data_IF_021797194873
#
_entry.id   IF_021797194873
#
_cell.length_a   1.000
_cell.length_b   1.000
_cell.length_c   1.000
_cell.angle_alpha   90.00
_cell.angle_beta   90.00
_cell.angle_gamma   90.00
#
_symmetry.space_group_name_H-M   'P 1'
#
loop_
_entity.id
_entity.type
_entity.pdbx_description
1 polymer ?
#
# COMPACT_ATOMS: atom_id res chain seq x y z
N UNK A 1 -0.98 25.88 -2.98
CA UNK A 1 -1.64 25.18 -2.68
C UNK A 1 -2.21 24.41 -1.43
N UNK A 2 -3.40 23.53 -1.04
CA UNK A 2 -4.19 23.24 -0.05
C UNK A 2 -3.69 22.50 1.43
N UNK A 3 -3.71 23.17 2.12
CA UNK A 3 -3.68 22.09 3.39
C UNK A 3 -4.53 20.72 3.29
N UNK A 4 -4.34 19.90 3.82
CA UNK A 4 -4.95 18.58 3.67
C UNK A 4 -6.07 18.14 4.01
N UNK A 5 -6.06 18.92 5.42
CA UNK A 5 -7.78 18.54 5.79
C UNK A 5 -8.66 19.99 4.90
N UNK A 6 -8.07 20.81 4.70
CA UNK A 6 -8.93 21.52 3.64
C UNK A 6 -9.51 20.98 2.38
N UNK A 7 -8.39 20.28 1.85
CA UNK A 7 -8.94 19.30 1.17
C UNK A 7 -10.05 18.40 0.94
N UNK A 8 -9.80 17.17 1.99
CA UNK A 8 -10.73 17.32 3.12
C UNK A 8 -12.20 17.28 3.20
N UNK A 9 -12.16 18.26 3.94
CA UNK A 9 -13.41 19.38 3.94
C UNK A 9 -13.90 19.58 2.82
N UNK A 10 -13.61 20.20 1.78
CA UNK A 10 -13.91 20.88 0.67
C UNK A 10 -14.91 19.09 0.25
N UNK A 11 -13.81 18.11 0.08
CA UNK A 11 -14.34 16.61 -0.64
C UNK A 11 -15.73 16.39 0.09
N UNK A 12 -15.72 16.55 1.29
CA UNK A 12 -16.49 16.21 2.10
C UNK A 12 -18.12 17.17 1.69
N UNK A 13 -17.61 18.17 1.82
CA UNK A 13 -18.57 19.37 1.73
C UNK A 13 -19.33 18.93 -0.02
N UNK A 14 -18.50 18.73 -0.63
CA UNK A 14 -19.53 18.66 -2.19
C UNK A 14 -20.34 16.90 -2.20
N UNK A 15 -19.54 16.48 -1.51
CA UNK A 15 -20.04 14.78 -1.36
C UNK A 15 -19.16 13.62 -1.85
N UNK A 16 -18.20 14.25 -2.40
CA UNK A 16 -17.14 13.35 -3.40
C UNK A 16 -16.30 12.43 -2.28
N UNK A 17 -15.91 13.06 -1.38
CA UNK A 17 -15.71 11.79 0.19
C UNK A 17 -16.65 11.76 1.08
N UNK A 18 -16.51 10.45 1.54
CA UNK A 18 -17.54 10.06 3.03
C UNK A 18 -16.75 9.20 3.77
N UNK A 19 -16.97 8.94 5.00
CA UNK A 19 -16.53 8.45 5.73
C UNK A 19 -17.12 6.88 6.10
N UNK A 20 -16.98 5.98 6.13
CA UNK A 20 -17.82 4.41 6.39
C UNK A 20 -16.97 4.12 7.56
N UNK A 21 -16.44 4.46 8.65
CA UNK A 21 -15.57 4.55 9.55
C UNK A 21 -14.41 5.04 9.95
N UNK A 22 -14.11 4.77 10.99
CA UNK A 22 -11.98 5.44 11.67
C UNK A 22 -11.16 4.99 10.53
N UNK A 23 -10.83 5.75 9.64
CA UNK A 23 -9.81 5.41 8.49
C UNK A 23 -10.22 4.67 7.71
N UNK A 24 -11.56 4.57 7.90
CA UNK A 24 -12.06 3.77 6.52
C UNK A 24 -13.22 5.14 5.49
N UNK A 25 -12.45 5.49 4.41
CA UNK A 25 -13.11 6.25 3.40
C UNK A 25 -13.68 5.81 2.26
N UNK A 26 -14.92 6.74 1.64
CA UNK A 26 -14.84 6.40 0.32
C UNK A 26 -15.01 7.15 -0.73
N UNK A 27 -14.70 7.13 -2.02
CA UNK A 27 -14.71 8.11 -2.97
C UNK A 27 -15.99 8.08 -4.00
N UNK A 28 -16.24 9.26 -4.60
CA UNK A 28 -17.25 8.92 -5.72
C UNK A 28 -16.67 9.98 -6.81
N UNK A 29 -17.77 10.36 -7.60
CA UNK A 29 -18.16 11.68 -8.59
C UNK A 29 -16.56 11.32 -9.55
N UNK A 30 -15.66 12.82 -9.71
CA UNK A 30 -14.74 13.35 -10.59
C UNK A 30 -13.52 12.94 -10.03
N UNK A 31 -13.20 13.08 -8.51
CA UNK A 31 -12.53 12.49 -7.65
C UNK A 31 -11.96 11.14 -7.68
N UNK A 32 -12.87 10.12 -7.51
CA UNK A 32 -13.08 8.83 -7.81
C UNK A 32 -12.31 8.31 -9.17
N UNK A 33 -12.89 9.22 -10.22
CA UNK A 33 -12.07 9.35 -11.80
C UNK A 33 -10.74 9.81 -11.66
N UNK A 34 -10.36 10.60 -10.72
CA UNK A 34 -8.74 11.10 -10.91
C UNK A 34 -7.92 9.88 -9.91
N UNK A 35 -8.71 9.06 -8.83
CA UNK A 35 -7.92 8.08 -8.46
C UNK A 35 -7.65 7.04 -9.43
N UNK A 36 -9.01 6.89 -9.97
CA UNK A 36 -8.69 5.37 -10.84
C UNK A 36 -7.24 6.00 -11.98
N UNK A 37 -7.53 7.18 -12.36
CA UNK A 37 -6.27 8.07 -13.74
C UNK A 37 -5.14 7.91 -13.58
N UNK A 38 -4.95 8.57 -12.30
CA UNK A 38 -3.43 7.87 -11.00
C UNK A 38 -3.00 6.93 -11.20
N UNK A 39 -4.49 5.82 -10.86
CA UNK A 39 -3.72 4.43 -10.86
C UNK A 39 -3.41 3.95 -12.38
N UNK A 40 -3.81 4.60 -13.08
CA UNK A 40 -3.29 4.21 -14.17
C UNK A 40 -2.56 4.41 -15.01
N UNK A 41 -1.85 5.65 -14.36
CA UNK A 41 -0.62 6.42 -14.97
C UNK A 41 0.98 5.42 -14.16
N UNK A 42 0.11 5.17 -12.56
CA UNK A 42 1.15 4.12 -11.97
C UNK A 42 1.84 2.70 -12.79
N UNK A 43 0.57 2.36 -12.73
CA UNK A 43 0.58 1.15 -14.08
C UNK A 43 1.23 1.36 -15.06
N UNK A 44 0.91 1.82 -15.71
CA UNK A 44 1.90 2.52 -17.00
C UNK A 44 3.17 2.61 -16.74
N UNK A 45 3.87 3.20 -15.47
CA UNK A 45 4.77 3.07 -14.91
C UNK A 45 5.68 1.95 -14.55
N UNK A 46 5.08 0.76 -14.32
CA UNK A 46 4.94 -0.04 -13.90
C UNK A 46 5.29 -1.31 -15.36
N UNK A 47 4.68 -0.71 -16.41
CA UNK A 47 5.11 -1.26 -17.30
C UNK A 47 6.19 -1.33 -18.28
N UNK A 48 6.95 -0.02 -17.69
CA UNK A 48 8.30 0.09 -17.98
C UNK A 48 9.54 -1.02 -17.77
N UNK A 49 8.63 -1.57 -16.32
CA UNK A 49 9.79 -2.73 -16.07
C UNK A 49 9.50 -4.43 -16.45
N UNK A 50 8.11 -4.41 -16.56
CA UNK A 50 7.75 -5.50 -16.78
C UNK A 50 5.90 -5.41 -17.01
N UNK A 51 5.88 -6.45 -17.71
CA UNK A 51 4.20 -6.84 -18.52
C UNK A 51 3.42 -7.59 -17.21
N UNK A 52 4.41 -8.17 -16.78
CA UNK A 52 3.79 -9.81 -15.40
C UNK A 52 2.75 -8.83 -14.50
N UNK A 53 1.88 -8.96 -14.52
CA UNK A 53 0.50 -7.75 -13.60
C UNK A 53 0.20 -8.71 -12.71
N UNK A 54 -0.12 -8.93 -11.88
CA UNK A 54 -0.26 -9.51 -10.07
C UNK A 54 -1.83 -8.64 -9.66
N UNK A 55 -2.70 -9.46 -9.33
CA UNK A 55 -3.98 -9.21 -8.52
C UNK A 55 -3.73 -9.99 -7.57
N UNK A 56 -3.20 -9.79 -5.79
CA UNK A 56 -3.08 -10.07 -4.05
C UNK A 56 -3.93 -10.30 -4.01
N UNK A 57 -4.47 -11.20 -3.32
CA UNK A 57 -5.88 -11.21 -2.65
C UNK A 57 -5.87 -10.79 -1.23
N UNK A 58 -6.85 -10.15 -0.91
CA UNK A 58 -7.06 -9.43 0.40
C UNK A 58 -7.37 -9.97 1.47
N UNK A 59 -6.53 -11.19 1.87
CA UNK A 59 -6.58 -11.82 3.28
C UNK A 59 -5.00 -12.35 2.84
N UNK A 60 -4.23 -13.04 3.92
CA UNK A 60 -2.69 -13.73 3.62
C UNK A 60 -3.05 -14.44 4.86
N UNK A 61 -2.07 -15.74 5.16
CA UNK A 61 -1.95 -16.55 5.86
C UNK A 61 -1.55 -15.92 7.38
N UNK A 62 -1.57 -16.47 9.10
CA UNK A 62 -0.42 -15.70 9.31
C UNK A 62 0.73 -16.36 9.51
N UNK A 63 1.08 -17.62 8.79
CA UNK A 63 1.93 -17.96 8.35
C UNK A 63 2.99 -17.21 7.69
N UNK A 64 2.34 -16.69 6.56
CA UNK A 64 3.00 -16.31 5.67
C UNK A 64 3.58 -14.55 6.41
N UNK A 65 3.22 -14.35 7.15
CA UNK A 65 3.37 -13.30 8.20
C UNK A 65 4.32 -13.83 9.00
N UNK A 66 4.23 -14.67 9.98
CA UNK A 66 5.70 -14.90 10.47
C UNK A 66 6.61 -15.65 9.95
N UNK A 67 6.78 -15.88 8.86
CA UNK A 67 7.73 -16.15 7.81
C UNK A 67 8.63 -14.67 7.44
N UNK A 68 7.60 -14.02 7.56
CA UNK A 68 8.23 -12.61 7.37
C UNK A 68 8.80 -12.08 8.32
N UNK A 69 8.78 -12.16 9.89
CA UNK A 69 9.12 -12.04 10.89
C UNK A 69 8.15 -10.65 10.99
N UNK A 70 6.85 -9.99 10.56
CA UNK A 70 6.05 -9.45 10.94
C UNK A 70 6.12 -8.78 12.12
N UNK A 71 5.43 -10.16 12.86
CA UNK A 71 4.78 -10.11 14.37
C UNK A 71 6.11 -8.78 15.11
N UNK A 72 7.58 -9.47 15.11
CA UNK A 72 8.54 -9.07 15.41
C UNK A 72 8.82 -7.59 14.60
N UNK A 73 8.40 -7.23 13.67
CA UNK A 73 8.92 -5.67 13.44
C UNK A 73 7.11 -5.11 13.59
N UNK A 74 6.53 -4.98 12.99
CA UNK A 74 5.47 -4.25 12.60
C UNK A 74 3.86 -4.80 13.33
N UNK A 75 4.17 -5.48 14.58
CA UNK A 75 2.54 -6.16 15.13
C UNK A 75 1.50 -5.01 15.82
N UNK A 76 1.80 -3.95 15.65
CA UNK A 76 0.76 -2.56 15.90
C UNK A 76 0.11 -1.86 14.69
N UNK A 77 0.37 -2.64 13.27
CA UNK A 77 -0.39 -2.05 12.19
C UNK A 77 -1.53 -3.14 12.13
N UNK A 78 -1.37 -4.19 12.41
CA UNK A 78 -2.42 -5.55 12.30
C UNK A 78 -3.51 -5.61 12.48
N UNK A 79 -4.29 -6.02 11.03
CA UNK A 79 -5.49 -6.45 10.94
C UNK A 79 -6.05 -7.71 10.75
N UNK A 80 -6.89 -8.28 11.50
CA UNK A 80 -7.42 -9.38 10.78
C UNK A 80 -8.58 -9.50 10.94
N UNK A 81 -9.11 -10.69 10.09
CA UNK A 81 -10.56 -10.78 9.72
C UNK A 81 -10.51 -12.38 10.17
N UNK A 82 -11.89 -11.92 10.82
CA UNK A 82 -13.00 -13.52 11.21
C UNK A 82 -14.13 -13.36 10.72
N UNK A 83 -14.59 -14.63 11.07
CA UNK A 83 -16.52 -14.73 10.02
C UNK A 83 -16.98 -15.38 11.79
N UNK A 84 -18.37 -15.45 11.77
CA UNK A 84 -19.33 -15.51 12.81
C UNK A 84 -19.08 -17.06 12.63
N UNK A 85 -19.47 -17.72 13.33
CA UNK A 85 -19.94 -19.76 13.28
C UNK A 85 -20.98 -19.92 12.68
N UNK A 86 -20.50 -20.83 12.16
CA UNK A 86 -21.32 -21.68 10.89
C UNK A 86 -22.32 -22.52 11.96
N UNK A 87 -22.62 -22.17 13.05
CA UNK A 87 -24.08 -23.22 14.25
C UNK A 87 -24.84 -22.67 13.90
N UNK A 88 -25.63 -23.28 13.67
CA UNK A 88 -27.11 -22.86 13.42
C UNK A 88 -27.86 -22.50 14.62
N UNK A 89 -27.49 -22.57 16.04
CA UNK A 89 -27.92 -22.22 17.10
C UNK A 89 -27.68 -20.83 17.22
N UNK A 90 -25.89 -20.44 16.91
CA UNK A 90 -25.92 -19.44 17.13
C UNK A 90 -26.14 -18.02 16.28
N UNK A 91 -26.31 -18.95 15.05
CA UNK A 91 -27.39 -17.93 14.07
C UNK A 91 -28.56 -17.55 13.93
N UNK A 92 -29.23 -18.89 14.49
CA UNK A 92 -30.97 -18.14 14.82
C UNK A 92 -30.74 -17.31 16.51
N UNK A 93 -29.83 -17.14 17.42
CA UNK A 93 -29.80 -16.50 18.78
C UNK A 93 -29.52 -14.81 18.03
N UNK A 94 -28.81 -14.63 17.59
CA UNK A 94 -28.14 -13.74 16.79
C UNK A 94 -29.36 -13.09 15.93
N UNK A 95 -30.45 -13.81 14.62
CA UNK A 95 -31.39 -13.28 14.17
C UNK A 95 -32.26 -13.23 14.86
N UNK A 96 -32.02 -13.76 16.12
CA UNK A 96 -33.94 -13.04 16.99
C UNK A 96 -33.43 -12.15 18.11
N UNK A 97 -31.95 -11.54 18.51
CA UNK A 97 -31.71 -10.79 19.14
C UNK A 97 -32.32 -9.26 19.00
N UNK A 98 -32.43 -8.84 20.14
CA UNK A 98 -32.97 -7.39 19.95
C UNK A 98 -32.29 -6.56 19.57
N UNK A 99 -30.80 -7.26 19.50
CA UNK A 99 -29.67 -6.33 19.00
C UNK A 99 -28.46 -7.27 18.29
N UNK A 100 -29.24 -7.45 16.93
CA UNK A 100 -28.66 -8.61 16.31
C UNK A 100 -27.12 -8.35 15.92
N UNK A 101 -26.67 -6.66 15.70
CA UNK A 101 -25.54 -6.33 15.63
C UNK A 101 -24.60 -6.25 16.68
N UNK A 102 -24.72 -6.62 17.75
CA UNK A 102 -24.07 -6.83 18.66
C UNK A 102 -23.88 -8.15 19.09
N UNK A 103 -24.73 -8.56 19.27
CA UNK A 103 -24.62 -10.28 19.08
C UNK A 103 -24.09 -11.08 17.79
N UNK A 104 -23.80 -10.72 16.62
CA UNK A 104 -22.95 -10.86 15.89
C UNK A 104 -21.03 -10.19 16.17
N UNK A 105 -21.31 -9.53 16.88
CA UNK A 105 -19.65 -8.78 17.17
C UNK A 105 -19.21 -10.14 18.38
N UNK A 106 -20.43 -10.12 19.53
CA UNK A 106 -19.68 -11.40 20.26
C UNK A 106 -19.91 -12.51 19.93
N UNK A 107 -20.41 -13.20 19.04
CA UNK A 107 -20.48 -14.39 18.40
C UNK A 107 -19.18 -14.52 17.39
N UNK A 108 -18.23 -13.31 16.96
CA UNK A 108 -17.46 -13.84 16.20
C UNK A 108 -15.94 -14.62 16.78
N UNK A 109 -15.41 -15.70 15.70
CA UNK A 109 -14.68 -16.61 16.26
C UNK A 109 -13.30 -15.91 16.04
N UNK A 110 -12.14 -16.98 16.56
CA UNK A 110 -10.81 -16.36 16.53
C UNK A 110 -10.50 -16.14 15.13
N UNK A 111 -9.79 -15.20 14.64
CA UNK A 111 -9.07 -14.61 13.50
C UNK A 111 -8.38 -15.70 12.53
N UNK A 112 -8.70 -16.05 11.43
CA UNK A 112 -7.86 -16.92 10.86
C UNK A 112 -7.33 -16.63 9.62
N UNK A 113 -7.47 -14.86 9.28
CA UNK A 113 -6.32 -14.60 8.05
C UNK A 113 -6.36 -13.13 8.64
N UNK A 114 -5.45 -12.48 7.80
CA UNK A 114 -4.93 -10.72 8.27
C UNK A 114 -4.83 -10.50 6.75
N UNK A 115 -5.51 -9.34 7.19
CA UNK A 115 -5.38 -8.12 5.91
C UNK A 115 -4.00 -7.82 5.45
N UNK A 116 -3.60 -7.76 4.57
CA UNK A 116 -2.19 -7.79 4.21
C UNK A 116 -1.96 -5.99 4.53
N UNK A 117 -0.59 -5.88 5.68
CA UNK A 117 0.02 -4.83 5.49
C UNK A 117 0.70 -4.03 4.22
N UNK A 118 1.06 -5.29 3.19
CA UNK A 118 1.94 -5.04 1.85
C UNK A 118 1.56 -5.65 1.20
N UNK A 119 1.66 -5.54 -0.41
CA UNK A 119 1.47 -6.63 -1.61
C UNK A 119 2.14 -7.42 -2.09
N UNK A 120 3.58 -7.00 -1.78
CA UNK A 120 4.53 -8.05 -1.77
C UNK A 120 4.71 -9.42 -0.94
N UNK A 121 4.07 -9.08 0.26
CA UNK A 121 4.03 -10.54 1.16
C UNK A 121 3.30 -11.90 0.56
N UNK A 122 2.26 -11.02 -0.44
CA UNK A 122 1.32 -11.90 -0.91
C UNK A 122 2.49 -12.91 -2.26
N UNK A 123 3.38 -11.97 -2.67
CA UNK A 123 3.97 -12.54 -4.04
C UNK A 123 5.16 -13.20 -3.69
N UNK A 124 5.59 -12.98 -2.53
CA UNK A 124 6.83 -13.93 -1.99
C UNK A 124 6.10 -15.39 -1.62
N UNK A 125 5.03 -15.23 -0.25
CA UNK A 125 4.41 -16.33 -0.62
C UNK A 125 4.29 -17.42 -1.87
N UNK A 126 3.62 -16.96 -2.91
CA UNK A 126 3.21 -17.90 -4.38
C UNK A 126 4.67 -18.01 -5.00
N UNK A 127 5.83 -17.54 -4.47
CA UNK A 127 7.29 -17.93 -4.95
C UNK A 127 7.72 -19.11 -4.30
N UNK A 128 7.28 -19.25 -2.77
CA UNK A 128 7.83 -19.79 -1.68
C UNK A 128 8.59 -21.45 -2.48
N UNK A 129 9.23 -21.93 -1.97
CA UNK A 129 10.20 -22.92 -2.39
C UNK A 129 10.56 -22.74 -3.71
N UNK A 130 10.79 -21.97 -4.49
CA UNK A 130 11.40 -21.85 -6.38
C UNK A 130 12.52 -21.25 -5.99
N UNK A 131 13.23 -22.14 -7.31
CA UNK A 131 14.70 -21.56 -7.83
C UNK A 131 13.82 -20.87 -9.18
N UNK A 132 14.95 -19.75 -9.09
CA UNK A 132 14.47 -18.78 -10.04
C UNK A 132 15.55 -19.17 -11.08
N UNK A 133 15.09 -19.35 -12.30
CA UNK A 133 16.46 -19.49 -13.75
C UNK A 133 16.31 -17.64 -13.89
N UNK A 134 15.32 -17.02 -13.98
CA UNK A 134 15.89 -15.69 -13.91
C UNK A 134 15.43 -14.74 -13.20
N UNK A 135 16.01 -13.13 -12.86
CA UNK A 135 15.36 -12.36 -12.14
C UNK A 135 13.99 -12.55 -12.50
N UNK A 136 12.89 -12.16 -11.98
CA UNK A 136 11.37 -12.11 -11.75
C UNK A 136 10.96 -10.89 -11.22
N UNK A 137 10.29 -9.95 -12.28
CA UNK A 137 9.76 -8.61 -11.65
C UNK A 137 8.46 -9.03 -11.69
N UNK A 138 7.30 -8.26 -11.19
CA UNK A 138 6.22 -8.29 -11.41
C UNK A 138 5.71 -6.98 -10.65
N UNK A 139 4.50 -6.42 -11.54
CA UNK A 139 3.47 -5.57 -11.13
C UNK A 139 2.06 -6.29 -10.54
N UNK A 140 2.20 -5.74 -9.01
CA UNK A 140 1.42 -6.05 -8.32
C UNK A 140 0.49 -5.31 -7.38
N UNK A 141 -0.93 -5.39 -7.53
CA UNK A 141 -1.54 -4.44 -6.54
C UNK A 141 -2.80 -5.17 -5.81
N UNK A 142 -3.28 -4.54 -5.11
CA UNK A 142 -3.74 -4.94 -3.89
C UNK A 142 -4.61 -3.66 -2.89
N UNK A 143 -5.49 -4.32 -1.88
CA UNK A 143 -5.81 -3.77 -0.71
C UNK A 143 -4.58 -3.61 0.30
N UNK A 144 -4.63 -2.92 1.23
CA UNK A 144 -3.45 -2.91 2.08
C UNK A 144 -4.18 -2.34 3.45
N UNK A 145 -4.04 -2.93 4.50
CA UNK A 145 -4.75 -2.92 5.70
C UNK A 145 -3.13 -1.95 6.96
N UNK A 146 -3.18 -0.88 7.59
CA UNK A 146 -2.41 -0.46 8.80
C UNK A 146 -3.08 0.12 9.70
N UNK A 147 -3.62 -0.42 10.58
CA UNK A 147 -4.04 0.41 11.90
C UNK A 147 -3.05 1.17 12.16
N UNK A 148 -3.02 2.68 12.27
CA UNK A 148 -2.12 3.27 12.79
C UNK A 148 -2.49 3.90 13.61
N UNK A 149 -3.65 3.53 14.61
CA UNK A 149 -4.65 4.02 15.90
C UNK A 149 -4.53 5.65 15.52
N UNK A 150 -4.47 6.59 16.84
CA UNK A 150 -4.74 8.11 16.13
C UNK A 150 -4.23 8.92 15.05
N UNK A 151 -3.25 8.28 14.55
CA UNK A 151 -2.78 8.93 12.99
C UNK A 151 -3.62 8.63 11.80
N UNK A 152 -4.95 8.03 11.66
CA UNK A 152 -5.50 8.08 10.81
C UNK A 152 -5.95 9.02 10.76
N UNK A 153 -5.87 9.80 8.77
CA UNK A 153 -6.26 10.49 8.41
C UNK A 153 -6.38 10.44 7.08
N UNK A 154 -7.84 10.80 6.55
CA UNK A 154 -8.40 10.66 5.47
C UNK A 154 -7.28 11.15 4.25
N UNK A 155 -6.90 9.89 2.74
CA UNK A 155 -6.03 9.84 1.56
C UNK A 155 -4.20 9.73 2.19
N UNK A 156 -3.99 10.38 3.74
CA UNK A 156 -3.21 10.39 4.21
C UNK A 156 -2.67 9.27 4.53
N UNK A 157 -3.34 8.62 5.39
CA UNK A 157 -3.31 7.32 6.58
C UNK A 157 -4.65 6.57 6.99
N UNK A 158 -5.10 6.36 5.83
CA UNK A 158 -6.35 5.40 5.40
C UNK A 158 -5.88 3.93 6.24
N UNK A 159 -6.79 2.99 7.30
CA UNK A 159 -6.84 2.25 7.75
C UNK A 159 -6.56 0.78 6.85
N UNK A 160 -7.56 1.00 5.81
CA UNK A 160 -7.30 0.83 4.27
C UNK A 160 -7.27 1.67 3.10
N UNK A 161 -6.18 0.66 2.36
CA UNK A 161 -5.72 2.11 1.28
C UNK A 161 -5.19 0.88 0.29
N UNK A 162 -5.26 1.35 -1.33
CA UNK A 162 -4.98 0.97 -2.49
C UNK A 162 -3.10 1.13 -2.38
N UNK A 163 -2.37 -0.21 -2.72
CA UNK A 163 -1.22 -0.48 -2.84
C UNK A 163 -0.67 -0.58 -4.15
N UNK A 164 0.01 -0.45 -5.12
CA UNK A 164 0.82 -0.69 -6.31
C UNK A 164 2.06 -1.10 -6.27
N UNK A 165 2.81 -1.93 -6.22
CA UNK A 165 4.26 -2.11 -6.26
C UNK A 165 4.90 -2.99 -7.41
N UNK A 166 6.01 -2.84 -7.71
CA UNK A 166 7.15 -2.91 -8.75
C UNK A 166 7.94 -4.09 -7.45
N UNK A 167 7.78 -5.39 -7.72
CA UNK A 167 8.53 -6.47 -6.76
C UNK A 167 9.31 -6.76 -7.85
N UNK A 168 10.40 -7.35 -7.32
CA UNK A 168 11.92 -8.03 -7.94
C UNK A 168 12.41 -9.00 -7.33
N UNK A 169 12.55 -10.17 -7.43
CA UNK A 169 13.74 -11.03 -7.32
C UNK A 169 14.32 -11.55 -8.21
N UNK A 170 15.30 -11.98 -7.55
CA UNK A 170 16.75 -11.78 -8.21
C UNK A 170 18.37 -11.58 -7.37
N UNK A 171 19.08 -11.39 -8.34
CA UNK A 171 20.30 -11.04 -8.06
C UNK A 171 20.60 -10.04 -7.12
N UNK A 172 21.50 -9.29 -6.57
CA UNK A 172 21.47 -7.94 -5.90
C UNK A 172 21.65 -6.55 -7.04
N UNK A 173 22.25 -7.10 -8.13
CA UNK A 173 22.27 -5.68 -8.82
C UNK A 173 20.66 -5.79 -10.01
N UNK A 174 19.94 -6.90 -10.11
CA UNK A 174 18.51 -6.83 -10.75
C UNK A 174 17.44 -6.19 -9.48
N UNK A 175 17.88 -6.11 -7.90
CA UNK A 175 16.85 -4.86 -7.51
C UNK A 175 17.36 -3.87 -7.46
N UNK A 176 18.83 -3.50 -7.39
CA UNK A 176 19.10 -2.23 -7.38
C UNK A 176 18.99 -1.88 -8.69
N UNK A 177 19.10 -2.61 -10.03
CA UNK A 177 18.88 -1.63 -10.95
C UNK A 177 17.18 -1.42 -10.77
N UNK A 178 16.19 -2.33 -10.55
CA UNK A 178 15.15 -1.93 -10.38
C UNK A 178 14.66 -0.09 -9.48
N UNK A 179 15.40 -1.00 -8.21
CA UNK A 179 15.00 0.45 -7.49
C UNK A 179 15.65 2.03 -8.03
N UNK A 180 16.68 2.18 -8.47
CA UNK A 180 17.33 3.19 -9.74
C UNK A 180 16.43 3.50 -10.56
N UNK A 181 15.66 3.08 -11.81
CA UNK A 181 14.95 2.79 -12.76
C UNK A 181 13.70 3.45 -12.44
N UNK A 182 13.45 3.11 -11.40
CA UNK A 182 11.80 3.08 -10.51
C UNK A 182 11.80 3.98 -10.14
N UNK A 183 13.10 4.60 -9.43
CA UNK A 183 13.13 5.81 -8.80
C UNK A 183 12.88 7.04 -9.65
N UNK A 184 13.69 6.96 -10.82
CA UNK A 184 13.61 7.71 -12.08
C UNK A 184 11.89 7.94 -12.60
N UNK A 185 11.69 6.70 -12.93
CA UNK A 185 10.27 7.03 -13.42
C UNK A 185 9.06 7.89 -12.63
N UNK A 186 9.42 7.30 -11.37
CA UNK A 186 8.91 7.83 -10.25
C UNK A 186 9.09 9.87 -10.11
N UNK A 187 9.85 9.86 -9.85
CA UNK A 187 10.36 11.56 -9.99
C UNK A 187 9.70 12.04 -11.71
N UNK A 188 9.76 11.48 -12.14
CA UNK A 188 9.48 12.22 -13.75
C UNK A 188 7.79 11.82 -13.76
N UNK A 189 7.27 11.25 -13.27
CA UNK A 189 5.47 11.09 -13.43
C UNK A 189 5.08 11.88 -12.42
N UNK A 190 5.81 12.42 -11.31
CA UNK A 190 5.40 13.35 -10.34
C UNK A 190 5.72 14.85 -10.83
N UNK A 191 6.32 15.03 -11.34
CA UNK A 191 7.14 15.95 -12.47
C UNK A 191 5.88 16.50 -13.67
N UNK A 192 5.49 15.73 -13.95
CA UNK A 192 4.46 15.32 -14.92
C UNK A 192 3.16 15.56 -14.72
N UNK A 193 3.14 15.31 -13.12
CA UNK A 193 1.67 15.93 -12.17
C UNK A 193 1.83 17.20 -12.03
N UNK A 194 2.92 17.73 -11.60
CA UNK A 194 2.94 18.78 -11.47
C UNK A 194 3.42 19.59 -9.73
N UNK A 195 4.19 18.01 -9.20
CA UNK A 195 4.15 17.58 -8.16
C UNK A 195 5.69 18.17 -7.64
N UNK A 196 5.97 18.75 -6.57
CA UNK A 196 7.37 19.21 -6.05
C UNK A 196 7.66 18.03 -5.61
N UNK A 197 8.01 17.20 -5.84
CA UNK A 197 8.79 15.47 -5.40
C UNK A 197 10.41 15.46 -5.12
N UNK A 198 10.64 15.07 -4.00
CA UNK A 198 11.95 14.95 -3.48
C UNK A 198 12.53 13.86 -3.11
N UNK A 199 13.47 13.11 -3.64
CA UNK A 199 13.90 11.44 -2.94
C UNK A 199 14.58 12.15 -1.55
N UNK A 200 14.12 11.24 -0.76
CA UNK A 200 14.65 11.26 0.64
C UNK A 200 15.26 9.83 1.60
N UNK A 201 16.08 9.74 1.62
CA UNK A 201 16.44 8.27 2.43
C UNK A 201 15.91 8.58 3.55
N UNK A 202 14.77 7.11 4.02
CA UNK A 202 14.38 7.30 5.24
C UNK A 202 14.27 5.55 5.80
N UNK A 203 13.34 4.96 6.63
CA UNK A 203 13.64 4.18 7.49
C UNK A 203 12.30 3.81 7.89
N UNK A 204 11.54 2.61 8.19
CA UNK A 204 10.69 1.66 8.97
C UNK A 204 10.58 2.21 10.01
N UNK A 205 9.20 2.17 10.36
CA UNK A 205 8.96 2.58 12.32
C UNK A 205 8.88 1.38 12.74
N UNK A 206 10.25 0.29 13.45
CA UNK A 206 9.82 -0.48 14.08
C UNK A 206 9.43 -0.84 14.99
N UNK A 207 8.96 -1.51 15.92
CA UNK A 207 8.05 -1.89 17.01
C UNK A 207 9.05 -1.41 18.04
N UNK A 208 9.95 -2.72 18.34
CA UNK A 208 10.29 -3.08 19.63
C UNK A 208 11.73 -2.31 19.79
N UNK A 209 12.45 -2.06 20.79
CA UNK A 209 13.37 -1.36 21.52
C UNK A 209 14.84 -2.00 20.65
N UNK A 210 14.79 -3.26 20.34
CA UNK A 210 15.89 -4.13 19.69
C UNK A 210 15.65 -3.69 17.86
N UNK A 211 14.58 -2.97 17.89
CA UNK A 211 14.69 -2.64 16.74
C UNK A 211 15.31 -1.70 16.22
N UNK A 212 15.72 -0.34 16.91
CA UNK A 212 16.46 0.52 16.93
C UNK A 212 17.78 0.18 16.17
N UNK A 213 18.43 -1.07 16.16
CA UNK A 213 19.15 -1.12 15.54
C UNK A 213 19.44 -1.34 14.25
N UNK A 214 18.12 -1.97 13.70
CA UNK A 214 17.74 -2.09 12.26
C UNK A 214 17.24 -0.55 11.51
N UNK A 215 16.76 -0.46 12.17
CA UNK A 215 16.07 1.23 11.51
C UNK A 215 17.74 1.72 11.01
N UNK A 216 18.63 1.97 12.82
CA UNK A 216 19.80 2.71 12.17
C UNK A 216 20.41 2.04 10.99
N UNK A 217 20.65 0.74 11.20
CA UNK A 217 21.58 -0.37 9.73
C UNK A 217 20.73 0.41 8.80
N UNK A 218 19.56 -0.03 8.12
CA UNK A 218 18.33 0.58 7.42
C UNK A 218 18.84 1.75 6.70
N UNK A 219 19.15 2.74 7.34
CA UNK A 219 19.73 4.08 7.13
C UNK A 219 21.10 3.92 6.56
N UNK A 220 21.77 3.57 7.33
CA UNK A 220 23.43 3.15 6.82
C UNK A 220 23.57 3.03 5.95
N UNK A 221 22.95 1.65 5.57
CA UNK A 221 22.97 0.50 3.91
C UNK A 221 22.54 1.53 2.91
N UNK A 222 21.57 2.47 3.07
CA UNK A 222 20.61 3.04 2.22
C UNK A 222 19.43 2.15 1.58
N UNK A 223 19.18 1.38 2.50
CA UNK A 223 18.18 -0.21 2.17
C UNK A 223 16.50 1.03 1.67
N UNK A 224 16.56 1.82 2.32
CA UNK A 224 14.86 2.53 2.19
C UNK A 224 15.20 3.85 1.57
N UNK A 225 14.29 4.72 0.43
CA UNK A 225 14.25 5.78 0.03
C UNK A 225 12.60 6.47 -0.16
N UNK A 226 12.60 6.86 0.53
CA UNK A 226 10.59 7.72 -0.36
C UNK A 226 10.67 9.19 -1.25
N UNK A 227 9.91 8.75 -1.85
CA UNK A 227 9.73 9.91 -2.91
C UNK A 227 8.17 10.98 -2.04
N UNK A 228 8.83 12.20 -1.49
CA UNK A 228 8.02 12.96 -0.89
C UNK A 228 7.59 14.15 -1.43
N UNK A 229 6.20 14.36 -1.28
CA UNK A 229 6.07 16.02 -1.73
C UNK A 229 5.43 16.81 -0.35
N UNK A 230 6.05 17.99 0.03
CA UNK A 230 5.62 18.94 0.68
C UNK A 230 4.52 19.41 1.04
N UNK A 231 3.99 19.25 2.43
CA UNK A 231 2.68 19.90 2.53
C UNK A 231 2.86 21.60 2.51
N UNK A 232 1.94 22.47 2.94
CA UNK A 232 2.17 23.83 2.57
C UNK A 232 2.63 24.54 4.39
N UNK A 233 2.51 23.05 4.91
CA UNK A 233 3.03 23.18 6.88
C UNK A 233 4.81 22.75 7.03
N UNK A 234 5.62 22.32 5.49
CA UNK A 234 6.37 21.48 5.59
C UNK A 234 6.84 20.31 5.83
N UNK A 235 5.49 19.36 6.17
CA UNK A 235 5.67 18.27 6.76
C UNK A 235 5.50 17.67 5.05
N UNK A 236 6.53 16.39 5.12
CA UNK A 236 6.37 15.21 3.85
C UNK A 236 5.50 14.44 4.00
N UNK A 237 4.62 13.89 2.55
CA UNK A 237 3.46 13.05 2.48
C UNK A 237 4.66 12.16 1.48
N UNK A 238 4.69 11.22 2.17
CA UNK A 238 5.56 9.85 0.74
C UNK A 238 4.58 9.70 0.08
N UNK A 239 4.72 9.79 -1.12
CA UNK A 239 3.71 8.86 -2.48
C UNK A 239 4.50 7.63 -2.64
N UNK A 240 5.31 7.21 -2.66
CA UNK A 240 6.28 6.21 -2.97
C UNK A 240 7.31 5.96 -2.05
N UNK A 241 7.40 4.48 -2.03
CA UNK A 241 8.79 4.08 -1.44
C UNK A 241 9.58 3.05 -1.89
N UNK A 242 10.90 2.86 -1.97
CA UNK A 242 11.87 2.25 -2.66
C UNK A 242 12.68 0.92 -1.48
N UNK A 243 12.47 0.26 -1.60
CA UNK A 243 13.11 -1.00 -0.65
C UNK A 243 14.02 -1.64 -0.92
N UNK A 244 15.35 -1.96 -0.58
CA UNK A 244 16.28 -3.03 -0.96
C UNK A 244 15.85 -3.94 0.71
N UNK A 245 15.57 -5.19 0.46
CA UNK A 245 15.21 -6.15 1.34
C UNK A 245 16.71 -6.92 1.31
N UNK A 246 17.85 -7.32 0.75
CA UNK A 246 18.48 -7.51 0.33
C UNK A 246 18.10 -9.24 0.34
N UNK A 247 18.80 -9.95 0.97
CA UNK A 247 18.20 -11.80 1.02
C UNK A 247 16.96 -12.20 2.05
N UNK A 248 16.53 -11.01 2.84
CA UNK A 248 15.46 -11.61 3.95
C UNK A 248 14.47 -12.25 3.34
N UNK A 249 13.73 -12.00 2.17
CA UNK A 249 12.93 -12.57 2.11
C UNK A 249 12.88 -13.77 1.13
N UNK A 250 14.55 -13.66 0.31
CA UNK A 250 14.85 -15.21 -0.12
C UNK A 250 15.15 -16.41 0.45
N UNK A 251 15.77 -16.03 2.13
CA UNK A 251 15.89 -16.62 2.81
C UNK A 251 14.56 -17.26 3.83
N UNK A 252 13.82 -15.90 3.81
CA UNK A 252 12.21 -16.49 4.34
C UNK A 252 11.39 -17.24 3.90
N UNK A 253 11.59 -17.56 2.44
CA UNK A 253 10.66 -17.71 1.52
C UNK A 253 11.09 -19.08 1.30
N UNK A 254 12.39 -19.42 1.21
CA UNK A 254 13.44 -20.32 0.65
C UNK A 254 13.70 -20.04 -0.85
N UNK A 255 13.05 -18.83 -1.36
CA UNK A 255 13.40 -18.46 -2.48
C UNK A 255 14.71 -18.07 -3.51
N UNK A 256 15.62 -19.05 -4.23
CA UNK A 256 16.59 -19.34 -4.43
C UNK A 256 17.06 -19.19 -5.91
N UNK A 257 18.24 -18.71 -5.95
CA UNK A 257 19.01 -18.89 -7.78
C UNK A 257 19.40 -19.81 -8.06
N UNK A 258 19.81 -20.47 -9.51
CA UNK A 258 20.10 -22.09 -9.88
C UNK A 258 21.51 -21.69 -9.37
N UNK A 259 22.34 -20.90 -8.89
CA UNK A 259 23.73 -21.44 -7.92
C UNK A 259 23.79 -21.44 -6.91
N UNK A 260 22.42 -21.89 -6.17
CA UNK A 260 21.61 -22.58 -4.77
C UNK A 260 22.25 -20.82 -3.67
N UNK A 261 22.32 -19.66 -4.33
CA UNK A 261 22.26 -18.86 -3.36
C UNK A 261 20.74 -17.95 -3.08
N UNK A 262 20.24 -17.76 -1.81
CA UNK A 262 19.09 -17.11 -1.41
C UNK A 262 18.92 -15.72 -2.35
N UNK A 263 17.47 -15.61 -3.27
CA UNK A 263 17.51 -14.39 -4.12
C UNK A 263 17.16 -13.24 -3.32
N UNK A 264 17.59 -12.20 -3.59
CA UNK A 264 17.86 -10.42 -3.42
C UNK A 264 16.59 -10.41 -3.52
N UNK A 265 15.75 -9.44 -2.48
CA UNK A 265 14.15 -9.02 -3.22
C UNK A 265 14.28 -7.37 -2.72
N UNK A 266 13.63 -6.76 -3.63
CA UNK A 266 13.43 -5.28 -3.29
C UNK A 266 12.17 -5.01 -4.11
N UNK A 267 11.35 -3.57 -3.52
CA UNK A 267 10.28 -3.11 -4.36
C UNK A 267 9.89 -1.83 -4.56
N UNK A 268 9.60 -1.49 -5.63
CA UNK A 268 9.13 0.34 -5.62
C UNK A 268 7.29 0.20 -5.42
N UNK A 269 7.20 0.83 -4.33
CA UNK A 269 5.67 0.83 -3.77
C UNK A 269 5.24 1.95 -3.69
N UNK A 270 3.91 2.56 -4.55
CA UNK A 270 2.85 3.45 -4.37
C UNK A 270 1.52 3.40 -3.50
N UNK A 271 1.35 4.38 -2.93
CA UNK A 271 0.05 4.69 -2.23
C UNK A 271 -0.74 5.46 -3.03
N UNK A 272 -1.53 4.59 -3.50
CA UNK A 272 -2.60 5.81 -4.97
C UNK A 272 -3.22 6.63 -3.75
N UNK A 273 -3.75 6.93 -2.80
CA UNK A 273 -4.50 7.56 -2.16
C UNK A 273 -4.07 8.78 -2.23
N UNK A 274 -2.14 8.44 -1.85
CA UNK A 274 -1.52 9.69 -1.17
C UNK A 274 -1.02 10.69 -2.23
N UNK A 275 -0.86 9.79 -3.61
CA UNK A 275 -0.43 10.28 -4.83
C UNK A 275 -1.98 11.00 -5.28
N UNK A 276 -3.18 10.54 -5.03
CA UNK A 276 -4.18 11.59 -5.09
C UNK A 276 -4.44 12.67 -4.45
N UNK A 277 -3.95 12.96 -3.14
CA UNK A 277 -3.78 13.61 -2.03
C UNK A 277 -2.96 14.66 -2.44
N UNK A 278 -1.72 14.04 -3.00
CA UNK A 278 -0.61 15.13 -3.77
C UNK A 278 -1.35 16.10 -4.59
N UNK A 279 -2.02 15.45 -5.69
CA UNK A 279 -2.62 16.38 -6.83
C UNK A 279 -3.70 17.09 -6.16
N UNK A 280 -4.16 16.64 -4.82
CA UNK A 280 -5.45 17.37 -4.68
C UNK A 280 -4.92 18.54 -3.99
N UNK A 281 -3.80 18.28 -3.17
CA UNK A 281 -3.27 19.81 -2.24
C UNK A 281 -2.66 20.33 -2.79
N UNK A 282 -2.03 19.81 -4.63
CA UNK A 282 -1.51 20.81 -5.68
C UNK A 282 -1.74 21.68 -5.98
N UNK A 283 -3.08 20.79 -6.74
CA UNK A 283 -4.03 21.20 -7.72
C UNK A 283 -5.52 22.16 -7.21
N UNK A 284 -5.03 21.95 -6.28
CA UNK A 284 -6.89 22.01 -5.38
C UNK A 284 -7.94 21.18 -6.02
N UNK A 285 -8.73 21.50 -5.11
CA UNK A 285 -10.27 20.09 -5.36
C UNK A 285 -11.32 20.75 -6.58
N UNK A 286 -10.77 21.44 -7.66
CA UNK A 286 -11.40 22.32 -8.76
C UNK A 286 -10.90 21.05 -9.79
N UNK A 287 -11.94 20.33 -10.26
CA UNK A 287 -11.59 19.39 -11.29
C UNK A 287 -10.60 20.32 -12.70
N UNK A 288 -10.74 21.77 -13.11
CA UNK A 288 -10.55 21.80 -14.42
C UNK A 288 -8.69 22.35 -14.20
N UNK A 289 -7.82 22.17 -12.99
CA UNK A 289 -7.37 22.39 -12.33
C UNK A 289 -6.16 21.01 -12.61
N UNK A 290 -6.67 20.31 -12.47
CA UNK A 290 -6.36 18.71 -12.57
C UNK A 290 -5.39 18.25 -13.82
N UNK A 291 -3.95 17.47 -13.38
CA UNK A 291 -3.35 17.42 -14.86
C UNK A 291 -3.30 16.57 -15.75
N UNK A 292 -4.78 15.61 -15.15
CA UNK A 292 -5.16 14.47 -15.50
C UNK A 292 -6.63 14.41 -15.90
N UNK A 293 -7.38 14.87 -17.41
CA UNK A 293 -8.10 14.85 -17.76
C UNK A 293 -9.19 13.63 -17.79
N UNK A 294 -10.24 13.24 -16.97
CA UNK A 294 -10.72 11.93 -16.95
C UNK A 294 -11.37 11.91 -18.79
N UNK A 295 -11.51 11.13 -19.88
CA UNK A 295 -11.93 11.45 -21.23
C UNK A 295 -13.28 10.77 -20.66
N UNK A 296 -13.77 10.52 -19.54
CA UNK A 296 -15.16 9.52 -19.46
C UNK A 296 -16.06 10.70 -18.55
N UNK A 297 -15.94 11.98 -19.13
CA UNK A 297 -17.33 12.87 -18.89
C UNK A 297 -18.00 13.11 -19.92
N UNK A 298 -19.04 11.54 -19.47
CA UNK A 298 -20.31 11.53 -20.77
C UNK A 298 -20.82 10.00 -21.19
N UNK A 299 -21.49 9.62 -20.32
CA UNK A 299 -22.46 8.29 -20.50
C UNK A 299 -23.55 7.66 -19.24
N UNK A 300 -23.47 8.33 -18.83
CA UNK A 300 -25.02 8.26 -17.78
C UNK A 300 -25.37 9.60 -17.06
N UNK A 301 -25.82 10.77 -18.08
CA UNK A 301 -26.86 11.42 -18.06
C UNK A 301 -28.28 10.33 -17.20
N UNK A 302 -28.50 10.14 -16.40
CA UNK A 302 -30.20 9.88 -16.23
C UNK A 302 -29.84 9.71 -14.56
#
# INVERSE_FOLDING_TARGET
>A
MLPPEQVVRELRAIGDLWDAGPGLIGLRGRVAGLLRDIDAQLRALCRLETDDEWRTPSGISFETLERARYFASFPQWLSTASHLSGDESVLNAIASSTSPGAAARDAVGAPQTVLPPAVCYATYEALAGSVLDEPVLMCAQGQCWRHEGSRLAPLERGWAFTMREIVCLGGERDVTGLLERGGLHAQNLARDLGLDATMMAANDPFFAPTARGRAALQRIKGLKHELVVPFPDGRPLAIASFNAHERFFGDAFAISLRDGTSASSGCVAFGVERWLLAVLVTHGTNPDNWPLHSTHAGAFAR
#
